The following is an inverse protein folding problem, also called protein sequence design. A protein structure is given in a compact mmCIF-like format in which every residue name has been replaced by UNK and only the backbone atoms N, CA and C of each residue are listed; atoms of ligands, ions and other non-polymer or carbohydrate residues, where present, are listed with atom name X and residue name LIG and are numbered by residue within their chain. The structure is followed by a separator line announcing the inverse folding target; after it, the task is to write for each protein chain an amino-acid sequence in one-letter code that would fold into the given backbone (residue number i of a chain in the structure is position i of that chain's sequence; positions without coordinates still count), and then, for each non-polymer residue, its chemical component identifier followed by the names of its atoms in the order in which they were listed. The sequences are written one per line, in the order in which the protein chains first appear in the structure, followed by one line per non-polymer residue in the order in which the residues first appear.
data_IF_984957091189
#
_entry.id   IF_984957091189
#
_cell.length_a   1.000
_cell.length_b   1.000
_cell.length_c   1.000
_cell.angle_alpha   90.00
_cell.angle_beta   90.00
_cell.angle_gamma   90.00
#
_symmetry.space_group_name_H-M   'P 1'
#
loop_
_entity.id
_entity.type
_entity.pdbx_description
1 polymer ?
#
# COMPACT_ATOMS: atom_id res chain seq x y z
N UNK A 1 -23.46 40.23 -7.33
CA UNK A 1 -22.78 39.37 -7.33
C UNK A 1 -21.16 39.30 -8.09
N UNK A 2 -20.02 39.37 -7.58
CA UNK A 2 -18.70 40.27 -8.36
C UNK A 2 -18.04 38.97 -9.42
N UNK A 3 -18.16 39.51 -10.61
CA UNK A 3 -17.17 38.47 -11.67
C UNK A 3 -16.53 37.61 -10.79
N UNK A 4 -15.51 37.91 -9.85
CA UNK A 4 -14.44 37.30 -9.22
C UNK A 4 -15.49 35.45 -8.70
N UNK A 5 -16.11 35.99 -7.59
CA UNK A 5 -17.26 34.33 -7.68
C UNK A 5 -17.64 33.43 -8.45
N UNK A 6 -17.74 34.17 -9.72
CA UNK A 6 -17.97 33.17 -10.76
C UNK A 6 -17.05 33.13 -11.69
N UNK A 7 -16.12 33.25 -10.96
CA UNK A 7 -14.46 32.60 -11.60
C UNK A 7 -14.20 31.34 -10.80
N UNK A 8 -13.99 31.70 -9.35
CA UNK A 8 -13.43 31.14 -8.63
C UNK A 8 -14.34 29.51 -8.33
N UNK A 9 -16.02 29.52 -8.65
CA UNK A 9 -16.25 28.43 -8.94
C UNK A 9 -16.33 27.76 -10.30
N UNK A 10 -15.75 27.96 -10.76
CA UNK A 10 -15.65 27.41 -12.21
C UNK A 10 -14.91 25.94 -12.27
N UNK A 11 -13.79 26.30 -11.53
CA UNK A 11 -12.71 24.84 -11.25
C UNK A 11 -13.41 23.68 -10.35
N UNK A 12 -14.37 24.60 -9.54
CA UNK A 12 -14.99 23.53 -8.82
C UNK A 12 -16.46 22.76 -9.43
N UNK A 13 -17.06 23.50 -10.78
CA UNK A 13 -18.13 22.93 -10.92
C UNK A 13 -17.96 22.65 -12.32
N UNK A 14 -17.10 22.73 -12.91
CA UNK A 14 -16.17 21.55 -14.30
C UNK A 14 -16.41 20.43 -14.36
N UNK A 15 -15.65 19.71 -12.83
CA UNK A 15 -15.52 18.33 -12.49
C UNK A 15 -16.99 17.87 -12.43
N UNK A 16 -17.93 18.70 -11.64
CA UNK A 16 -19.42 18.17 -11.08
C UNK A 16 -20.03 18.24 -12.62
N UNK A 17 -20.26 19.19 -13.44
CA UNK A 17 -20.40 19.08 -14.51
C UNK A 17 -20.22 17.85 -15.60
N UNK A 18 -18.85 17.85 -15.44
CA UNK A 18 -18.69 16.57 -16.02
C UNK A 18 -18.75 14.83 -15.40
N UNK A 19 -18.95 14.93 -14.97
CA UNK A 19 -19.17 13.20 -13.14
C UNK A 19 -20.78 13.50 -14.31
N UNK A 20 -21.68 14.55 -14.09
CA UNK A 20 -23.01 14.23 -14.23
C UNK A 20 -23.28 13.66 -16.19
N UNK A 21 -22.51 14.81 -16.93
CA UNK A 21 -22.77 13.60 -18.19
C UNK A 21 -21.69 12.33 -18.59
N UNK A 22 -21.27 11.79 -17.64
CA UNK A 22 -21.06 10.67 -17.72
C UNK A 22 -22.07 9.41 -16.51
N UNK A 23 -22.58 10.38 -15.49
CA UNK A 23 -23.73 9.32 -15.31
C UNK A 23 -25.58 9.50 -16.18
N UNK A 24 -25.26 10.13 -17.28
CA UNK A 24 -25.86 9.85 -18.53
C UNK A 24 -25.81 9.02 -19.39
N UNK A 25 -24.75 8.56 -19.40
CA UNK A 25 -24.27 7.14 -20.32
C UNK A 25 -23.76 6.27 -19.09
N UNK A 26 -24.41 6.04 -18.06
CA UNK A 26 -24.12 4.84 -17.38
C UNK A 26 -25.72 4.44 -17.76
N UNK A 27 -25.01 3.04 -17.06
CA UNK A 27 -26.56 1.86 -17.23
C UNK A 27 -27.66 2.23 -16.34
N UNK A 28 -29.14 2.51 -17.06
CA UNK A 28 -30.41 2.97 -16.57
C UNK A 28 -30.36 2.31 -15.06
N UNK A 29 -29.89 0.95 -14.62
CA UNK A 29 -29.92 0.40 -12.87
C UNK A 29 -29.13 1.75 -12.06
N UNK A 30 -27.90 2.15 -12.81
CA UNK A 30 -27.24 2.95 -11.87
C UNK A 30 -27.38 4.13 -11.99
N UNK A 31 -28.19 4.86 -12.98
CA UNK A 31 -28.74 6.03 -12.84
C UNK A 31 -30.03 5.96 -11.87
N UNK A 32 -30.78 5.16 -11.99
CA UNK A 32 -31.86 5.26 -11.09
C UNK A 32 -31.54 4.92 -9.98
N UNK A 33 -30.18 4.41 -9.09
CA UNK A 33 -30.07 4.18 -8.44
C UNK A 33 -28.99 5.79 -7.65
N UNK A 34 -28.65 5.95 -8.36
CA UNK A 34 -28.12 7.16 -8.40
C UNK A 34 -29.28 8.37 -8.06
N UNK A 35 -30.33 8.48 -8.86
CA UNK A 35 -31.35 9.20 -8.68
C UNK A 35 -32.55 9.18 -7.42
N UNK A 36 -32.35 7.80 -7.04
CA UNK A 36 -32.86 7.20 -5.48
C UNK A 36 -32.09 7.84 -3.99
N UNK A 37 -30.99 7.94 -4.39
CA UNK A 37 -30.13 8.72 -2.95
C UNK A 37 -30.12 10.27 -3.14
N UNK A 38 -30.15 10.59 -4.94
CA UNK A 38 -30.08 12.29 -4.65
C UNK A 38 -31.69 12.93 -4.24
N UNK A 39 -32.52 11.82 -4.74
CA UNK A 39 -34.24 12.12 -4.37
C UNK A 39 -34.45 12.12 -2.67
N UNK A 40 -33.57 11.27 -1.42
CA UNK A 40 -33.53 10.90 -0.72
C UNK A 40 -32.49 12.31 0.60
N UNK A 41 -31.78 12.94 -0.64
CA UNK A 41 -30.93 13.83 -0.19
C UNK A 41 -29.28 13.85 0.50
N UNK A 42 -29.49 12.40 0.32
CA UNK A 42 -28.22 11.00 1.04
C UNK A 42 -27.19 11.20 0.35
N UNK A 43 -25.84 10.97 0.63
CA UNK A 43 -24.37 11.21 -0.23
C UNK A 43 -24.36 9.40 -0.44
N UNK A 44 -24.91 9.25 -1.54
CA UNK A 44 -24.49 8.35 -2.46
C UNK A 44 -23.10 7.68 -2.40
N UNK A 45 -22.11 8.45 -2.14
CA UNK A 45 -20.45 7.67 -2.15
C UNK A 45 -20.32 6.97 -0.77
N UNK A 46 -20.79 7.70 0.17
CA UNK A 46 -20.68 7.03 1.53
C UNK A 46 -21.68 6.25 1.99
N UNK A 47 -23.20 5.98 1.25
CA UNK A 47 -23.56 4.71 1.53
C UNK A 47 -23.49 3.63 0.94
N UNK A 48 -23.07 3.59 -0.43
CA UNK A 48 -22.16 2.64 -1.51
C UNK A 48 -20.89 2.28 -1.02
N UNK A 49 -20.17 2.91 0.13
CA UNK A 49 -18.99 2.45 0.18
C UNK A 49 -18.92 1.64 1.99
N UNK A 50 -20.59 2.18 2.56
CA UNK A 50 -21.11 1.25 3.59
C UNK A 50 -21.63 -0.04 3.55
N UNK A 51 -22.29 -0.05 2.26
CA UNK A 51 -23.19 -1.28 1.62
C UNK A 51 -22.27 -2.33 1.20
N UNK A 52 -20.77 -1.56 0.94
CA UNK A 52 -19.87 -2.51 -0.07
C UNK A 52 -18.84 -3.00 1.16
N UNK A 53 -18.89 -2.58 2.09
CA UNK A 53 -17.90 -2.43 3.28
C UNK A 53 -18.51 -4.13 4.52
N UNK A 54 -19.76 -3.74 4.36
CA UNK A 54 -20.96 -4.87 5.13
C UNK A 54 -21.02 -5.85 3.97
N UNK A 55 -21.24 -5.84 2.93
CA UNK A 55 -21.08 -7.23 2.07
C UNK A 55 -19.67 -7.78 2.08
N UNK A 56 -18.60 -6.94 1.79
CA UNK A 56 -17.22 -7.89 2.43
C UNK A 56 -17.33 -8.57 3.91
N UNK A 57 -17.93 -7.82 4.39
CA UNK A 57 -17.45 -8.32 5.86
C UNK A 57 -18.89 -9.51 6.10
N UNK A 58 -19.55 -9.91 5.30
CA UNK A 58 -21.01 -10.76 5.55
C UNK A 58 -19.94 -12.07 4.51
N UNK A 59 -18.64 -11.79 3.74
CA UNK A 59 -18.63 -12.73 2.92
C UNK A 59 -17.23 -13.35 3.51
N UNK A 60 -16.73 -12.76 4.83
CA UNK A 60 -15.77 -13.29 5.69
C UNK A 60 -15.88 -14.58 5.94
N UNK A 61 -16.91 -14.77 6.82
CA UNK A 61 -16.42 -16.25 6.87
C UNK A 61 -16.66 -17.39 5.89
N UNK A 62 -17.70 -16.84 5.07
CA UNK A 62 -17.71 -17.77 3.98
C UNK A 62 -16.26 -18.22 2.93
N UNK A 63 -15.46 -16.86 3.17
CA UNK A 63 -13.84 -17.53 2.44
C UNK A 63 -12.84 -18.19 3.54
N UNK A 64 -13.18 -17.76 4.58
CA UNK A 64 -12.54 -18.30 5.85
C UNK A 64 -13.07 -19.90 5.82
N UNK A 65 -14.23 -20.56 5.81
CA UNK A 65 -14.45 -21.75 5.19
C UNK A 65 -13.96 -22.86 4.13
N UNK A 66 -14.18 -21.62 2.78
CA UNK A 66 -13.50 -22.23 1.50
C UNK A 66 -11.64 -22.20 1.82
N UNK A 67 -11.02 -21.09 2.40
CA UNK A 67 -10.04 -21.16 2.53
C UNK A 67 -9.22 -22.19 3.45
N UNK A 68 -10.07 -22.95 4.46
CA UNK A 68 -9.52 -23.83 5.14
C UNK A 68 -9.51 -25.45 4.80
N UNK A 69 -11.21 -25.47 3.91
CA UNK A 69 -11.08 -26.86 3.19
C UNK A 69 -10.18 -26.26 1.94
N UNK A 70 -9.68 -25.00 1.51
CA UNK A 70 -8.81 -25.70 -0.23
C UNK A 70 -7.59 -25.67 0.67
N UNK A 71 -6.92 -25.39 1.69
CA UNK A 71 -5.83 -25.74 2.43
C UNK A 71 -6.03 -27.57 3.23
N UNK A 72 -6.84 -27.41 3.31
CA UNK A 72 -6.81 -29.04 4.30
C UNK A 72 -6.76 -30.17 2.48
N UNK A 73 -7.30 -29.46 1.52
CA UNK A 73 -6.75 -30.47 0.30
C UNK A 73 -5.85 -30.32 -0.42
N UNK A 74 -4.97 -29.42 -0.05
CA UNK A 74 -3.78 -29.21 -0.36
C UNK A 74 -2.73 -30.25 0.87
N UNK A 75 -3.27 -30.21 1.55
CA UNK A 75 -2.52 -30.74 2.76
C UNK A 75 -2.71 -32.53 2.68
N UNK A 76 -3.92 -32.94 2.38
CA UNK A 76 -4.50 -34.40 2.16
C UNK A 76 -3.19 -34.74 1.63
N UNK A 77 -2.64 -34.78 0.55
CA UNK A 77 -1.65 -35.47 -0.43
C UNK A 77 -2.90 -35.96 -1.57
N UNK A 78 -3.67 -35.90 -1.59
CA UNK A 78 -5.28 -36.30 -2.84
C UNK A 78 -5.04 -35.17 -3.88
N UNK A 79 -4.11 -34.26 -3.66
CA UNK A 79 -3.87 -33.68 -5.36
C UNK A 79 -3.31 -34.57 -6.64
N UNK A 80 -4.35 -34.56 -7.46
CA UNK A 80 -4.43 -35.44 -8.57
C UNK A 80 -3.68 -34.42 -9.61
N UNK A 81 -2.06 -34.06 -9.19
CA UNK A 81 -1.21 -33.34 -10.07
C UNK A 81 -0.99 -33.42 -11.39
N UNK A 82 -1.61 -35.09 -12.00
CA UNK A 82 -1.54 -35.50 -13.17
C UNK A 82 -3.21 -35.08 -13.92
N UNK A 83 -3.91 -34.19 -13.54
CA UNK A 83 -5.49 -33.90 -13.77
C UNK A 83 -5.63 -32.08 -14.26
N UNK A 84 -4.12 -31.34 -13.58
CA UNK A 84 -4.33 -30.07 -13.34
C UNK A 84 -4.19 -29.57 -14.96
N UNK A 85 -5.51 -29.20 -15.41
CA UNK A 85 -5.38 -28.19 -16.29
C UNK A 85 -4.73 -26.88 -16.29
N UNK A 86 -4.29 -26.08 -17.37
CA UNK A 86 -2.96 -25.15 -17.44
C UNK A 86 -4.52 -23.89 -16.53
N UNK A 87 -5.49 -23.94 -16.62
CA UNK A 87 -6.20 -22.61 -16.06
C UNK A 87 -5.85 -22.90 -14.52
N UNK A 88 -5.71 -23.87 -13.56
CA UNK A 88 -5.70 -24.53 -12.22
C UNK A 88 -4.12 -23.48 -12.21
N UNK A 89 -3.35 -24.03 -12.62
CA UNK A 89 -1.84 -23.69 -12.84
C UNK A 89 -1.70 -22.37 -12.48
N UNK A 90 -2.15 -21.08 -13.73
CA UNK A 90 -2.63 -19.80 -13.63
C UNK A 90 -3.05 -19.41 -12.25
N UNK A 91 -4.05 -20.26 -11.54
CA UNK A 91 -4.87 -20.04 -10.34
C UNK A 91 -4.24 -20.00 -9.44
N UNK A 92 -3.17 -21.57 -9.03
CA UNK A 92 -1.87 -21.79 -7.99
C UNK A 92 -0.76 -20.27 -7.91
N UNK A 93 -0.24 -20.18 -9.59
CA UNK A 93 1.05 -19.00 -9.54
C UNK A 93 0.16 -17.52 -8.95
N UNK A 94 -0.91 -17.08 -9.44
CA UNK A 94 -1.58 -16.07 -8.57
C UNK A 94 -1.64 -16.36 -6.91
N UNK A 95 -1.94 -17.61 -6.51
CA UNK A 95 -2.10 -17.30 -5.16
C UNK A 95 -0.58 -17.62 -4.91
N UNK A 96 0.49 -17.67 -5.11
CA UNK A 96 1.67 -17.92 -5.01
C UNK A 96 2.28 -16.69 -4.87
N UNK A 97 2.54 -15.89 -5.59
CA UNK A 97 2.47 -14.42 -6.38
C UNK A 97 2.07 -13.16 -4.81
N UNK A 98 0.85 -13.70 -4.26
CA UNK A 98 0.05 -13.02 -3.61
C UNK A 98 0.86 -13.23 -2.32
N UNK A 99 1.21 -14.39 -2.00
CA UNK A 99 2.14 -15.21 -0.63
C UNK A 99 3.30 -15.00 -0.52
N UNK A 100 3.93 -14.81 -1.32
CA UNK A 100 5.42 -13.80 -1.99
C UNK A 100 5.12 -12.61 -1.31
N UNK A 101 4.37 -11.65 -1.70
CA UNK A 101 4.26 -10.25 -1.48
C UNK A 101 4.24 -10.30 -0.27
N UNK A 102 2.71 -10.78 0.27
CA UNK A 102 2.68 -11.10 1.86
C UNK A 102 3.65 -11.39 2.53
N UNK A 103 4.68 -12.30 1.80
CA UNK A 103 5.49 -12.80 2.84
C UNK A 103 6.53 -11.34 3.24
N UNK A 104 7.07 -10.65 1.97
CA UNK A 104 8.29 -9.91 1.75
C UNK A 104 7.40 -8.53 2.56
N UNK A 105 6.15 -8.17 2.62
CA UNK A 105 5.70 -7.12 3.92
C UNK A 105 5.83 -7.80 4.57
N UNK A 106 5.65 -8.62 5.24
CA UNK A 106 5.96 -9.04 6.69
C UNK A 106 7.28 -9.00 7.07
N UNK A 107 8.28 -9.23 6.08
CA UNK A 107 9.64 -9.34 6.17
C UNK A 107 10.34 -7.81 6.90
N UNK A 108 9.57 -7.50 5.78
CA UNK A 108 9.73 -5.41 5.87
C UNK A 108 9.45 -4.68 7.09
N UNK A 109 8.49 -5.78 7.60
CA UNK A 109 7.58 -4.85 8.85
C UNK A 109 8.46 -5.64 10.27
N UNK A 110 8.43 -6.53 9.98
CA UNK A 110 9.54 -7.89 10.96
C UNK A 110 10.63 -6.72 10.85
N UNK A 111 11.71 -6.29 9.49
CA UNK A 111 13.04 -5.80 9.93
C UNK A 111 12.42 -4.09 10.16
N UNK A 112 11.42 -3.53 10.40
CA UNK A 112 11.00 -1.88 10.54
C UNK A 112 12.05 -1.07 9.08
N UNK A 113 12.30 -2.10 7.86
CA UNK A 113 13.23 -1.34 7.21
C UNK A 113 12.83 -1.90 5.61
N UNK A 114 12.44 -1.07 4.76
CA UNK A 114 12.00 -1.31 3.13
C UNK A 114 13.22 -1.86 2.81
N UNK A 115 14.50 -1.07 3.07
CA UNK A 115 15.96 -1.42 2.47
C UNK A 115 16.16 -3.32 2.91
N UNK A 116 17.19 -3.75 1.97
CA UNK A 116 17.76 -5.01 2.38
C UNK A 116 18.73 -4.73 3.71
N UNK A 117 19.02 -6.12 4.43
CA UNK A 117 19.85 -5.87 5.29
C UNK A 117 21.53 -5.70 4.75
N UNK A 118 21.76 -3.93 4.39
CA UNK A 118 23.31 -3.75 4.26
C UNK A 118 24.32 -4.18 4.89
N UNK A 119 25.45 -5.02 4.45
CA UNK A 119 26.62 -4.59 5.38
C UNK A 119 27.00 -3.33 5.53
N UNK A 120 27.95 -3.04 6.77
CA UNK A 120 28.03 -1.92 7.54
C UNK A 120 29.23 -1.07 6.83
N UNK A 121 29.99 -2.04 5.37
CA UNK A 121 30.80 -0.79 4.88
C UNK A 121 30.36 -1.01 3.48
N UNK A 122 29.41 -1.09 2.90
CA UNK A 122 28.60 -0.88 1.80
C UNK A 122 28.47 0.61 1.56
N UNK A 123 28.94 0.94 0.61
CA UNK A 123 28.58 2.64 -0.19
C UNK A 123 27.54 2.96 -0.01
N UNK A 124 26.41 2.00 -0.29
CA UNK A 124 24.75 2.34 -0.26
C UNK A 124 23.97 2.72 1.23
N UNK A 125 24.78 2.37 1.71
CA UNK A 125 24.57 2.88 3.68
C UNK A 125 25.08 3.99 3.90
N UNK A 126 26.21 4.42 2.95
CA UNK A 126 26.69 6.01 3.07
C UNK A 126 25.06 7.01 2.75
N UNK A 127 24.91 6.50 1.18
CA UNK A 127 23.70 7.56 1.01
C UNK A 127 22.56 6.94 1.64
N UNK A 128 22.13 6.29 2.23
CA UNK A 128 20.95 5.69 2.86
C UNK A 128 20.87 7.06 3.78
N UNK A 129 21.63 6.97 4.77
CA UNK A 129 22.48 7.85 5.92
C UNK A 129 22.20 8.87 5.40
N UNK A 130 22.68 9.56 4.76
CA UNK A 130 23.02 11.47 3.70
C UNK A 130 21.83 11.42 3.74
N UNK A 131 21.04 10.84 2.96
CA UNK A 131 19.71 11.33 1.50
C UNK A 131 18.58 10.95 1.98
N UNK A 132 18.24 9.80 2.99
CA UNK A 132 17.32 8.63 2.42
C UNK A 132 16.72 8.91 4.31
N UNK A 133 16.87 9.29 5.33
CA UNK A 133 16.96 9.14 6.80
C UNK A 133 15.30 9.30 6.49
N UNK A 134 14.51 8.38 6.91
CA UNK A 134 12.99 8.72 7.72
C UNK A 134 12.92 8.74 9.38
N UNK A 135 14.23 8.05 9.97
CA UNK A 135 14.35 7.62 10.68
C UNK A 135 15.57 8.51 11.60
N UNK A 136 14.95 9.94 12.39
CA UNK A 136 15.23 10.78 13.40
C UNK A 136 14.78 9.95 14.85
N UNK A 137 14.32 9.04 14.63
CA UNK A 137 13.42 7.87 15.81
C UNK A 137 14.28 6.60 16.09
N UNK A 138 14.70 7.03 17.23
CA UNK A 138 15.17 4.87 17.41
C UNK A 138 17.25 4.71 17.23
N UNK A 139 18.07 5.65 17.92
CA UNK A 139 19.10 5.23 19.20
C UNK A 139 19.58 3.52 18.83
N UNK A 140 19.33 2.88 17.71
CA UNK A 140 20.06 1.07 17.48
C UNK A 140 20.87 1.05 15.97
N UNK A 141 20.34 1.84 14.64
CA UNK A 141 20.92 1.35 13.35
C UNK A 141 21.91 2.17 12.86
N UNK A 142 22.28 3.20 13.87
CA UNK A 142 23.07 4.22 13.26
C UNK A 142 24.20 4.72 13.99
N UNK A 143 24.04 4.53 15.52
CA UNK A 143 25.00 4.89 16.45
C UNK A 143 26.61 4.84 15.76
N UNK A 144 27.00 3.25 15.79
CA UNK A 144 27.66 2.79 15.68
C UNK A 144 28.77 3.79 14.07
N UNK A 145 27.73 3.58 13.14
CA UNK A 145 28.36 4.54 11.91
C UNK A 145 28.31 6.02 12.21
N UNK A 146 27.94 7.01 13.54
CA UNK A 146 27.98 7.92 13.76
C UNK A 146 29.45 8.05 14.24
N UNK A 147 29.09 7.31 15.46
CA UNK A 147 30.49 7.28 16.30
C UNK A 147 31.95 6.92 15.79
N UNK A 148 31.44 6.15 14.76
CA UNK A 148 32.74 6.35 13.50
C UNK A 148 33.63 7.30 12.95
N UNK A 149 32.28 7.85 12.35
CA UNK A 149 32.22 8.88 11.79
C UNK A 149 32.72 10.47 12.29
N UNK A 150 32.19 10.37 13.53
CA UNK A 150 33.07 11.37 14.73
C UNK A 150 34.39 10.65 15.12
N UNK A 151 34.92 9.69 15.44
CA UNK A 151 35.87 9.62 15.54
C UNK A 151 37.03 9.72 14.50
N UNK A 152 36.60 9.54 13.17
CA UNK A 152 37.32 10.19 11.67
C UNK A 152 37.37 11.48 11.88
N UNK A 153 36.79 12.38 12.14
CA UNK A 153 36.20 13.79 12.51
C UNK A 153 37.64 14.24 13.27
N UNK A 154 37.48 13.80 14.66
CA UNK A 154 38.14 14.43 15.38
C UNK A 154 39.16 13.77 14.98
N UNK A 155 40.16 12.90 15.11
CA UNK A 155 41.33 12.53 14.24
C UNK A 155 42.01 13.40 13.30
N UNK A 156 40.33 13.86 12.02
CA UNK A 156 41.27 14.53 11.04
C UNK A 156 41.31 15.98 11.87
N UNK A 157 40.79 16.30 13.14
CA UNK A 157 40.76 17.64 13.50
C UNK A 157 41.61 17.64 14.02
N UNK A 158 42.12 16.85 14.89
CA UNK A 158 43.14 16.56 15.97
C UNK A 158 44.56 16.98 14.61
N UNK A 159 44.93 16.05 13.50
CA UNK A 159 45.90 16.09 12.59
C UNK A 159 45.99 17.65 11.70
N UNK A 160 44.93 18.46 12.11
CA UNK A 160 44.79 19.79 11.48
C UNK A 160 44.75 21.05 12.36
N UNK A 161 44.86 20.57 13.70
CA UNK A 161 45.44 21.49 14.60
C UNK A 161 47.32 21.64 14.76
N UNK A 162 47.82 22.38 13.90
CA UNK A 162 49.61 22.20 14.40
C UNK A 162 49.26 22.60 15.96
N UNK A 163 50.30 21.63 16.49
CA UNK A 163 50.97 22.40 18.14
C UNK A 163 51.61 23.46 17.77
N UNK A 164 51.20 24.52 18.54
CA UNK A 164 51.50 25.93 19.21
C UNK A 164 52.53 25.55 20.55
#
# INVERSE_FOLDING_TARGET
MSRLVRTLAKPFTAPVALCTRHVAAMDEPLKRHIDAYAARGEDITTAVWREYADAQRALLPHRWTKFKGELAYLTSGEMAITELAAKDLLLFLRFLTKCLAVFLAAVMIGRRSVYPSLQPTSPFVEEIVKNWQPNRLSRVAGTEFIAQAQAEAAAAEAASSPIA
#
